data_IF_374107747600
#
_entry.id   IF_374107747600
#
_cell.length_a   1.000
_cell.length_b   1.000
_cell.length_c   1.000
_cell.angle_alpha   90.00
_cell.angle_beta   90.00
_cell.angle_gamma   90.00
#
_symmetry.space_group_name_H-M   'P 1'
#
loop_
_entity.id
_entity.type
_entity.pdbx_description
1 polymer ?
#
# COMPACT_ATOMS: atom_id res chain seq x y z
N UNK A 1 25.12 -2.13 33.12
CA UNK A 1 24.70 -3.44 32.44
C UNK A 1 23.02 -3.50 31.43
N UNK A 2 23.76 -3.81 30.19
CA UNK A 2 22.73 -4.34 29.21
C UNK A 2 22.21 -5.42 29.20
N UNK A 3 21.15 -6.06 29.21
CA UNK A 3 20.67 -7.49 29.21
C UNK A 3 20.09 -7.81 27.72
N UNK A 4 20.30 -8.12 27.03
CA UNK A 4 20.21 -8.57 25.82
C UNK A 4 18.85 -9.25 25.63
N UNK A 5 17.91 -9.27 25.29
CA UNK A 5 16.24 -10.02 25.51
C UNK A 5 15.93 -10.01 24.20
N UNK A 6 15.70 -11.79 23.46
CA UNK A 6 14.88 -11.95 22.76
C UNK A 6 13.78 -11.63 22.57
N UNK A 7 13.62 -11.16 21.24
CA UNK A 7 11.97 -10.79 20.99
C UNK A 7 11.61 -12.00 19.68
N UNK A 8 10.77 -12.65 20.03
CA UNK A 8 9.58 -13.74 19.33
C UNK A 8 9.05 -12.28 17.82
N UNK A 9 8.91 -12.54 16.55
CA UNK A 9 8.43 -11.84 16.23
C UNK A 9 7.73 -12.25 15.01
N UNK A 10 6.14 -12.67 14.68
CA UNK A 10 5.18 -12.89 14.28
C UNK A 10 4.78 -11.97 13.15
N UNK A 11 4.51 -12.67 12.00
CA UNK A 11 3.96 -11.44 11.01
C UNK A 11 2.30 -12.54 10.54
N UNK A 12 1.69 -11.56 10.07
CA UNK A 12 -0.11 -12.23 9.84
C UNK A 12 -0.44 -11.33 8.55
N UNK A 13 -1.02 -11.89 7.67
CA UNK A 13 -1.44 -11.30 6.47
C UNK A 13 -3.06 -11.77 6.48
N UNK A 14 -3.78 -10.94 6.86
CA UNK A 14 -5.68 -11.04 6.85
C UNK A 14 -5.91 -12.09 7.95
N UNK A 15 -4.96 -12.01 9.00
CA UNK A 15 -5.10 -12.95 10.17
C UNK A 15 -4.09 -14.38 9.93
N UNK A 16 -3.81 -14.98 8.93
CA UNK A 16 -3.07 -15.84 8.56
C UNK A 16 -1.57 -15.72 8.81
N UNK A 17 -1.00 -16.54 9.34
CA UNK A 17 0.40 -16.37 9.94
C UNK A 17 1.54 -16.71 8.40
N UNK A 18 2.29 -16.06 8.50
CA UNK A 18 3.05 -15.75 7.07
C UNK A 18 4.58 -16.39 7.29
N UNK A 19 4.75 -15.69 8.48
CA UNK A 19 6.83 -15.98 9.09
C UNK A 19 6.32 -15.47 10.36
N UNK A 20 7.48 -16.52 11.20
CA UNK A 20 7.81 -17.11 12.89
C UNK A 20 9.10 -16.87 12.89
N UNK A 21 9.24 -15.42 13.48
CA UNK A 21 10.78 -15.12 14.29
C UNK A 21 11.30 -14.93 13.45
N UNK A 22 10.92 -13.86 11.93
CA UNK A 22 11.74 -13.49 11.04
C UNK A 22 11.18 -11.77 11.67
N UNK A 23 12.47 -11.41 12.00
CA UNK A 23 12.75 -9.44 12.24
C UNK A 23 12.01 -8.72 10.88
N UNK A 24 12.29 -9.32 9.52
CA UNK A 24 11.70 -8.69 8.64
C UNK A 24 10.91 -9.73 7.57
N UNK A 25 10.00 -8.65 7.20
CA UNK A 25 8.77 -9.64 6.07
C UNK A 25 8.42 -9.09 5.18
N UNK A 26 8.42 -8.88 3.82
CA UNK A 26 8.30 -8.59 2.41
C UNK A 26 6.75 -9.36 2.05
N UNK A 27 5.77 -8.85 1.27
CA UNK A 27 5.03 -9.02 0.17
C UNK A 27 5.06 -8.36 -0.93
N UNK A 28 4.54 -9.38 -2.41
CA UNK A 28 4.01 -8.81 -3.43
C UNK A 28 2.67 -9.01 -3.83
N UNK A 29 1.93 -8.35 -3.84
CA UNK A 29 0.19 -8.38 -4.49
C UNK A 29 0.23 -8.33 -5.86
N UNK A 30 -0.89 -9.93 -5.96
CA UNK A 30 -0.95 -10.50 -7.38
C UNK A 30 -2.99 -10.01 -7.19
N UNK A 31 -3.25 -9.56 -6.28
CA UNK A 31 -4.72 -9.04 -6.40
C UNK A 31 -4.97 -7.70 -5.88
N UNK A 32 -5.92 -7.17 -6.55
CA UNK A 32 -6.14 -5.65 -5.60
C UNK A 32 -7.42 -6.49 -4.27
N UNK A 33 -7.65 -5.02 -3.42
CA UNK A 33 -8.36 -5.15 -2.23
C UNK A 33 -7.49 -4.54 -1.01
N UNK A 34 -7.82 -4.58 0.04
CA UNK A 34 -7.18 -4.06 1.40
C UNK A 34 -7.32 -5.08 1.74
N UNK A 35 -6.04 -5.14 2.70
CA UNK A 35 -4.77 -6.31 3.52
C UNK A 35 -4.53 -5.52 4.75
N UNK A 36 -4.98 -6.18 5.38
CA UNK A 36 -4.29 -6.46 6.80
C UNK A 36 -3.10 -7.02 6.96
N UNK A 37 -2.16 -6.23 7.17
CA UNK A 37 -0.59 -7.08 7.84
C UNK A 37 -0.56 -6.77 9.55
N UNK A 38 -0.17 -7.63 9.83
CA UNK A 38 -0.04 -8.03 11.52
C UNK A 38 1.45 -8.20 11.63
N UNK A 39 1.63 -7.43 12.73
CA UNK A 39 3.89 -8.13 13.24
C UNK A 39 2.92 -7.94 14.88
N UNK A 40 3.69 -8.92 15.47
CA UNK A 40 3.27 -9.15 17.09
C UNK A 40 4.68 -9.37 17.23
N UNK A 41 4.88 -8.64 18.26
CA UNK A 41 6.51 -8.91 18.91
C UNK A 41 6.15 -9.06 19.93
N UNK A 42 6.85 -10.57 20.79
CA UNK A 42 6.81 -11.18 22.21
C UNK A 42 8.18 -11.03 23.11
N UNK A 43 8.42 -11.14 23.78
CA UNK A 43 9.40 -11.19 25.27
C UNK A 43 8.88 -11.54 26.36
N UNK A 44 10.16 -11.64 27.31
CA UNK A 44 9.91 -12.23 28.89
C UNK A 44 8.73 -10.48 29.40
N UNK A 45 8.58 -9.38 28.74
CA UNK A 45 7.84 -8.43 29.48
C UNK A 45 6.40 -8.17 28.84
N UNK A 46 5.78 -8.88 28.02
CA UNK A 46 4.55 -9.10 27.13
C UNK A 46 4.79 -8.77 25.33
N UNK A 47 3.98 -8.31 24.95
CA UNK A 47 3.72 -8.48 23.75
C UNK A 47 3.24 -6.88 22.86
N UNK A 48 4.00 -6.70 22.02
CA UNK A 48 3.05 -5.36 21.37
C UNK A 48 2.51 -5.50 19.79
N UNK A 49 1.57 -5.32 19.00
CA UNK A 49 0.79 -5.71 18.12
C UNK A 49 0.69 -4.26 17.63
N UNK A 50 1.05 -4.16 16.25
CA UNK A 50 0.63 -2.99 15.06
C UNK A 50 -0.04 -3.56 14.01
N UNK A 51 -0.79 -3.15 13.05
CA UNK A 51 -1.57 -3.93 12.24
C UNK A 51 -1.68 -2.28 11.20
N UNK A 52 -1.06 -2.83 10.26
CA UNK A 52 -1.34 -1.76 8.87
C UNK A 52 -2.44 -2.50 7.70
N UNK A 53 -2.72 -1.35 7.71
CA UNK A 53 -3.80 -1.52 6.28
C UNK A 53 -3.00 -1.01 5.16
N UNK A 54 -3.07 -2.19 4.28
CA UNK A 54 -1.98 -2.04 2.82
C UNK A 54 -3.54 -2.15 1.88
N UNK A 55 -3.38 -0.82 1.26
CA UNK A 55 -4.36 -0.99 0.03
C UNK A 55 -3.62 -1.40 -1.43
N UNK A 56 -4.23 -2.26 -1.90
CA UNK A 56 -4.07 -3.13 -3.21
C UNK A 56 -5.01 -2.51 -4.26
N UNK A 57 -4.62 -1.93 -5.29
CA UNK A 57 -5.45 -1.09 -6.96
C UNK A 57 -4.59 -1.07 -7.62
N UNK A 58 -5.62 -0.90 -8.43
CA UNK A 58 -5.63 -0.97 -10.11
C UNK A 58 -4.42 -0.09 -10.05
N UNK A 59 -3.59 -0.01 -11.12
CA UNK A 59 -2.63 1.66 -11.57
C UNK A 59 -3.46 2.45 -11.90
N UNK A 60 -4.65 2.00 -12.06
CA UNK A 60 -5.52 3.23 -12.99
C UNK A 60 -6.87 3.85 -11.85
N UNK A 61 -6.70 2.64 -10.48
CA UNK A 61 -7.99 3.34 -9.62
C UNK A 61 -7.05 4.13 -8.47
N UNK A 62 -6.98 5.49 -8.59
CA UNK A 62 -6.11 6.01 -7.52
C UNK A 62 -7.21 6.50 -6.12
N UNK A 63 -7.89 6.50 -6.08
CA UNK A 63 -8.60 6.41 -4.04
C UNK A 63 -8.73 5.22 -4.21
N UNK A 64 -8.69 4.01 -4.64
CA UNK A 64 -8.61 2.50 -4.06
C UNK A 64 -9.94 2.39 -3.74
N UNK A 65 -11.10 2.56 -4.45
CA UNK A 65 -12.48 2.37 -4.06
C UNK A 65 -13.06 1.38 -4.61
N UNK A 66 -12.28 0.28 -5.68
CA UNK A 66 -12.28 -0.61 -6.51
C UNK A 66 -12.97 -0.81 -7.92
N UNK A 67 -13.19 1.06 -8.26
CA UNK A 67 -13.91 1.08 -9.61
C UNK A 67 -12.63 2.03 -10.04
N UNK A 68 -12.34 2.01 -11.40
CA UNK A 68 -11.54 3.78 -12.44
C UNK A 68 -13.10 4.27 -13.06
N UNK A 69 -13.06 4.84 -12.19
CA UNK A 69 -14.16 6.26 -12.69
C UNK A 69 -13.93 7.57 -12.81
N UNK A 70 -14.79 8.26 -12.34
CA UNK A 70 -14.27 10.15 -12.88
C UNK A 70 -13.68 10.64 -11.41
N UNK A 71 -13.76 9.91 -10.15
CA UNK A 71 -13.27 10.22 -9.56
C UNK A 71 -11.73 10.27 -9.38
N UNK A 72 -11.03 8.81 -9.94
CA UNK A 72 -9.64 8.56 -10.65
C UNK A 72 -9.18 9.64 -11.39
N UNK A 73 -9.92 10.20 -12.29
CA UNK A 73 -9.15 10.45 -13.08
C UNK A 73 -9.34 12.64 -12.48
N UNK A 74 -10.41 13.03 -11.84
CA UNK A 74 -10.28 14.05 -10.77
C UNK A 74 -8.70 14.36 -10.07
N UNK A 75 -8.87 13.03 -9.42
CA UNK A 75 -7.31 13.28 -8.93
C UNK A 75 -5.85 13.71 -9.64
N UNK A 76 -5.93 13.05 -10.99
CA UNK A 76 -5.29 12.92 -11.73
C UNK A 76 -4.95 14.45 -12.22
N UNK A 77 -5.91 14.61 -12.56
CA UNK A 77 -6.13 16.46 -13.34
C UNK A 77 -6.13 17.04 -12.10
N UNK A 78 -6.60 16.69 -10.55
CA UNK A 78 -6.30 17.70 -9.81
C UNK A 78 -4.13 18.22 -9.74
N UNK A 79 -3.31 17.22 -9.38
CA UNK A 79 -2.34 16.87 -9.50
C UNK A 79 -0.97 17.67 -10.43
N UNK A 80 -1.74 17.21 -11.90
CA UNK A 80 -2.09 18.21 -13.13
C UNK A 80 -2.05 20.19 -12.66
N UNK A 81 -3.21 20.21 -12.31
CA UNK A 81 -3.43 21.59 -11.88
C UNK A 81 -2.89 21.87 -10.98
N UNK A 82 -2.40 21.42 -9.99
CA UNK A 82 -1.70 22.04 -8.67
C UNK A 82 -0.40 22.45 -9.09
N UNK A 83 0.14 21.12 -9.53
CA UNK A 83 1.71 20.74 -10.22
C UNK A 83 2.29 19.97 -8.69
N UNK A 84 1.20 19.79 -7.91
CA UNK A 84 1.23 19.10 -6.82
C UNK A 84 1.90 17.64 -6.92
N UNK A 85 2.95 16.68 -6.84
CA UNK A 85 3.48 15.67 -7.53
C UNK A 85 2.63 14.79 -6.40
N UNK A 86 1.51 13.54 -7.32
CA UNK A 86 1.23 11.95 -6.53
C UNK A 86 1.42 11.18 -7.31
N UNK A 87 2.13 10.82 -6.71
CA UNK A 87 3.46 8.77 -6.82
C UNK A 87 2.49 8.58 -7.74
N UNK A 88 1.22 8.20 -7.22
CA UNK A 88 0.17 7.15 -7.71
C UNK A 88 -0.29 7.69 -9.39
N UNK A 89 -0.54 8.96 -9.49
CA UNK A 89 -0.66 9.93 -10.64
C UNK A 89 0.25 9.88 -11.83
N UNK A 90 1.39 9.49 -11.34
CA UNK A 90 2.42 9.07 -12.62
C UNK A 90 2.12 7.72 -13.22
N UNK A 91 1.66 7.70 -13.83
CA UNK A 91 1.24 6.18 -14.16
C UNK A 91 2.56 5.26 -15.21
N UNK A 92 2.23 6.10 -15.80
CA UNK A 92 3.76 5.65 -17.11
C UNK A 92 5.28 5.32 -16.52
N UNK A 93 5.00 6.48 -15.06
CA UNK A 93 6.48 6.16 -14.27
C UNK A 93 7.78 7.42 -14.91
N UNK A 94 7.59 8.08 -15.61
CA UNK A 94 8.04 8.86 -16.00
C UNK A 94 8.53 10.42 -15.76
N UNK A 95 8.36 10.21 -14.18
CA UNK A 95 8.75 11.41 -13.32
C UNK A 95 8.02 12.43 -13.17
N UNK A 96 7.17 12.55 -14.35
CA UNK A 96 6.15 13.73 -14.53
C UNK A 96 4.80 13.46 -14.48
N UNK A 97 3.38 14.20 -13.96
CA UNK A 97 2.42 13.84 -13.99
C UNK A 97 2.01 15.11 -15.00
N UNK A 98 1.21 14.36 -15.88
CA UNK A 98 0.81 15.10 -17.37
C UNK A 98 -0.45 14.78 -18.06
N UNK A 99 -0.58 14.98 -18.99
CA UNK A 99 -2.09 14.56 -19.45
C UNK A 99 -2.06 13.51 -20.27
N UNK A 100 -0.75 12.38 -20.65
CA UNK A 100 -0.66 11.17 -20.71
C UNK A 100 -1.24 10.56 -19.24
N UNK A 101 -0.83 10.68 -18.46
CA UNK A 101 -1.42 9.72 -17.21
C UNK A 101 -3.05 9.72 -17.15
N UNK A 102 -3.72 11.12 -17.15
CA UNK A 102 -4.80 11.59 -17.30
C UNK A 102 -5.91 10.84 -18.22
N UNK A 103 -5.28 10.50 -19.50
CA UNK A 103 -5.74 9.62 -20.95
C UNK A 103 -5.60 7.85 -20.38
N UNK A 104 -4.74 7.70 -19.51
CA UNK A 104 -4.01 6.33 -19.20
C UNK A 104 -5.31 5.86 -18.34
N UNK A 105 -5.92 6.67 -17.65
CA UNK A 105 -6.72 6.51 -16.49
C UNK A 105 -8.25 6.49 -17.36
N UNK A 106 -8.65 7.48 -18.05
CA UNK A 106 -9.83 7.35 -19.17
C UNK A 106 -10.50 6.45 -19.50
N UNK A 107 -8.58 5.74 -20.60
CA UNK A 107 -9.07 4.72 -21.66
C UNK A 107 -9.28 3.86 -20.88
N UNK A 108 -9.13 3.53 -19.49
CA UNK A 108 -9.78 1.92 -18.57
C UNK A 108 -10.70 2.30 -17.77
N UNK A 109 -11.72 3.60 -17.96
CA UNK A 109 -12.74 4.00 -16.62
C UNK A 109 -13.85 3.20 -17.60
N UNK A 110 -14.52 2.56 -16.63
CA UNK A 110 -16.16 1.87 -16.60
C UNK A 110 -16.94 2.58 -16.39
#
# INVERSE_FOLDING_TARGET
MTTDQQVNSTWYLNGTNQNNNTQAWSHTWDTEGQHNVTYVGVNGNGSVSIMWNVPTCSPFDMNCDGLVNETDRNIVWNSINTGIYCERCDINNNTEVEVFDWVMVSGNSV
#
